data_IF_985760054282
#
_entry.id   IF_985760054282
#
_cell.length_a   1.000
_cell.length_b   1.000
_cell.length_c   1.000
_cell.angle_alpha   90.00
_cell.angle_beta   90.00
_cell.angle_gamma   90.00
#
_symmetry.space_group_name_H-M   'P 1'
#
loop_
_entity.id
_entity.type
_entity.pdbx_description
1 polymer ?
#
# COMPACT_ATOMS: atom_id res chain seq x y z
N UNK A 1 -12.59 -34.97 65.79
CA UNK A 1 -12.30 -35.61 64.58
C UNK A 1 -12.43 -34.28 63.74
N UNK A 2 -11.96 -33.39 63.76
CA UNK A 2 -12.29 -31.78 62.44
C UNK A 2 -11.33 -32.12 61.31
N UNK A 3 -11.88 -32.28 60.38
CA UNK A 3 -11.77 -32.00 59.20
C UNK A 3 -11.68 -30.60 58.31
N UNK A 4 -10.71 -30.34 58.22
CA UNK A 4 -9.99 -28.87 57.44
C UNK A 4 -10.23 -29.25 56.26
N UNK A 5 -11.41 -28.73 54.86
CA UNK A 5 -11.12 -28.60 53.92
C UNK A 5 -10.26 -27.49 53.41
N UNK A 6 -9.68 -27.96 52.06
CA UNK A 6 -8.62 -26.84 51.20
C UNK A 6 -9.19 -26.23 50.26
N UNK A 7 -9.83 -25.03 50.56
CA UNK A 7 -10.00 -24.64 48.99
C UNK A 7 -8.78 -24.38 48.46
N UNK A 8 -8.81 -24.80 46.64
CA UNK A 8 -7.81 -24.53 46.04
C UNK A 8 -8.41 -23.16 44.99
N UNK A 9 -8.09 -21.90 45.17
CA UNK A 9 -8.11 -21.14 43.89
C UNK A 9 -7.41 -21.25 43.17
N UNK A 10 -8.22 -21.35 41.96
CA UNK A 10 -7.39 -21.73 40.77
C UNK A 10 -7.26 -20.11 40.13
N UNK A 11 -6.47 -19.43 39.96
CA UNK A 11 -6.14 -17.76 39.50
C UNK A 11 -6.41 -18.07 37.93
N UNK A 12 -7.24 -17.73 37.06
CA UNK A 12 -7.38 -18.05 35.35
C UNK A 12 -7.01 -16.28 35.24
N UNK A 13 -5.13 -16.55 34.81
CA UNK A 13 -4.16 -15.73 34.06
C UNK A 13 -4.90 -15.51 32.83
N UNK A 14 -5.88 -14.04 32.48
CA UNK A 14 -5.98 -13.41 30.99
C UNK A 14 -4.62 -13.07 30.67
N UNK A 15 -3.87 -13.81 29.90
CA UNK A 15 -2.90 -13.10 29.04
C UNK A 15 -3.82 -12.62 27.87
N UNK A 16 -3.68 -11.37 28.19
CA UNK A 16 -4.10 -10.21 27.29
C UNK A 16 -2.97 -9.74 26.16
N UNK A 17 -3.11 -10.54 24.90
CA UNK A 17 -2.09 -10.81 23.74
C UNK A 17 -2.31 -9.47 23.02
N UNK A 18 -1.04 -8.70 23.49
CA UNK A 18 -1.14 -7.39 22.27
C UNK A 18 -0.82 -7.97 21.15
N UNK A 19 -2.13 -8.23 20.21
CA UNK A 19 -1.58 -8.06 18.74
C UNK A 19 -0.56 -6.85 18.52
N UNK A 20 0.86 -6.93 18.29
CA UNK A 20 2.08 -6.62 18.16
C UNK A 20 1.59 -6.41 16.09
N UNK A 21 0.91 -5.20 15.87
CA UNK A 21 0.34 -4.32 14.80
C UNK A 21 1.29 -4.84 13.30
N UNK A 22 1.42 -5.91 12.71
CA UNK A 22 2.63 -6.66 11.78
C UNK A 22 2.36 -5.28 10.67
N UNK A 23 3.67 -4.86 10.56
CA UNK A 23 3.92 -3.88 9.57
C UNK A 23 3.87 -4.68 8.30
N UNK A 24 3.09 -3.43 7.84
CA UNK A 24 2.29 -3.35 6.68
C UNK A 24 3.63 -3.27 5.85
N UNK A 25 4.55 -4.60 4.44
CA UNK A 25 5.26 -4.05 3.53
C UNK A 25 4.65 -3.71 2.77
N UNK A 26 5.35 -3.15 1.52
CA UNK A 26 4.74 -2.80 0.17
C UNK A 26 5.81 -2.97 -0.65
N UNK A 27 5.32 -4.49 -1.64
CA UNK A 27 6.39 -4.58 -2.50
C UNK A 27 6.73 -4.10 -3.70
N UNK A 28 7.87 -3.95 -4.46
CA UNK A 28 8.03 -3.56 -5.75
C UNK A 28 8.88 -4.50 -6.60
N UNK A 29 9.02 -4.52 -7.45
CA UNK A 29 9.49 -5.33 -8.19
C UNK A 29 9.97 -4.08 -9.55
N UNK A 30 11.24 -3.54 -10.20
CA UNK A 30 11.44 -2.61 -11.16
C UNK A 30 12.64 -2.83 -11.64
N UNK A 31 12.07 -3.38 -12.71
CA UNK A 31 13.42 -3.66 -13.86
C UNK A 31 14.21 -5.51 -13.52
N UNK A 32 12.64 -5.87 -12.83
CA UNK A 32 13.49 -7.27 -12.22
C UNK A 32 13.89 -7.51 -11.04
N UNK A 33 14.47 -6.29 -10.58
CA UNK A 33 14.64 -6.11 -9.18
C UNK A 33 13.53 -6.44 -8.11
N UNK A 34 14.00 -7.05 -7.07
CA UNK A 34 12.50 -6.74 -5.77
C UNK A 34 13.17 -5.73 -4.50
N UNK A 35 12.25 -5.07 -4.31
CA UNK A 35 12.53 -3.66 -3.22
C UNK A 35 11.17 -4.00 -2.48
N UNK A 36 11.35 -3.66 -1.24
CA UNK A 36 10.48 -3.30 0.16
C UNK A 36 10.59 -2.06 1.11
N UNK A 37 9.14 -1.63 0.88
CA UNK A 37 8.91 -0.10 1.66
C UNK A 37 8.24 -0.92 2.82
N UNK A 38 8.84 -1.14 3.97
CA UNK A 38 8.45 -0.68 5.06
C UNK A 38 8.11 0.10 5.84
N UNK A 39 6.14 -0.08 5.81
CA UNK A 39 5.47 1.23 5.96
C UNK A 39 5.09 0.55 7.59
N UNK A 40 4.93 1.48 8.64
CA UNK A 40 3.93 1.40 9.07
C UNK A 40 2.30 1.73 8.94
N UNK A 41 2.20 2.43 7.85
CA UNK A 41 1.04 2.88 7.54
C UNK A 41 0.65 2.87 6.11
N UNK A 42 -0.03 2.07 5.09
CA UNK A 42 -0.59 2.11 3.80
C UNK A 42 -1.98 2.98 3.79
N UNK A 43 -2.14 3.91 3.55
CA UNK A 43 -3.30 4.93 3.58
C UNK A 43 -4.08 4.65 2.17
N UNK A 44 -5.39 4.04 2.20
CA UNK A 44 -6.11 3.87 1.22
C UNK A 44 -7.43 5.26 1.13
N UNK A 45 -7.40 5.99 0.28
CA UNK A 45 -8.62 6.94 0.08
C UNK A 45 -9.43 6.98 -0.71
N UNK A 46 -10.65 6.72 -0.34
CA UNK A 46 -11.92 6.52 -1.77
C UNK A 46 -12.34 8.16 -1.99
N UNK A 47 -12.32 8.14 -3.36
CA UNK A 47 -12.96 9.72 -3.65
C UNK A 47 -13.94 10.23 -3.56
N UNK A 48 -14.72 11.18 -3.44
CA UNK A 48 -16.38 11.48 -3.33
C UNK A 48 -17.23 11.35 -4.02
N UNK A 49 -16.22 10.92 -5.22
CA UNK A 49 -17.06 10.72 -6.64
C UNK A 49 -17.62 8.82 -6.87
N UNK A 50 -17.59 7.90 -5.62
CA UNK A 50 -17.61 6.64 -5.70
C UNK A 50 -17.43 5.88 -6.28
N UNK A 51 -16.15 6.14 -7.24
CA UNK A 51 -15.40 5.03 -8.11
C UNK A 51 -14.00 4.99 -7.87
N UNK A 52 -13.38 6.05 -7.43
CA UNK A 52 -11.76 6.61 -7.45
C UNK A 52 -11.30 5.78 -5.78
N UNK A 53 -9.79 4.90 -5.99
CA UNK A 53 -9.41 4.89 -4.74
C UNK A 53 -7.91 5.54 -5.03
N UNK A 54 -7.66 6.01 -3.67
CA UNK A 54 -5.74 6.39 -4.02
C UNK A 54 -5.28 5.67 -2.60
N UNK A 55 -4.34 4.61 -3.48
CA UNK A 55 -3.22 4.03 -2.55
C UNK A 55 -1.77 5.01 -2.02
N UNK A 56 -1.65 5.34 -1.22
CA UNK A 56 -0.29 5.72 -0.49
C UNK A 56 0.16 5.17 0.45
N UNK A 57 1.36 4.38 -0.15
CA UNK A 57 2.62 3.82 0.83
C UNK A 57 3.40 4.88 1.17
N UNK A 58 3.75 5.21 1.90
CA UNK A 58 4.99 6.32 2.48
C UNK A 58 5.96 5.18 3.87
N UNK A 59 7.06 4.62 3.30
CA UNK A 59 8.47 4.50 4.06
C UNK A 59 9.43 5.42 4.70
N UNK A 60 10.27 5.22 5.19
CA UNK A 60 11.82 6.03 5.33
C UNK A 60 12.08 6.68 4.28
N UNK A 61 12.80 8.30 4.75
CA UNK A 61 13.00 9.06 4.16
C UNK A 61 12.14 9.62 2.84
N UNK A 62 12.53 9.38 1.38
CA UNK A 62 11.60 9.72 0.28
C UNK A 62 11.13 8.49 -0.41
N UNK A 63 10.74 6.91 0.47
CA UNK A 63 10.43 6.21 -0.41
C UNK A 63 8.71 6.42 0.04
N UNK A 64 8.47 6.04 -1.28
CA UNK A 64 6.83 6.49 -1.48
C UNK A 64 6.54 6.10 -2.95
N UNK A 65 5.07 5.04 -2.49
CA UNK A 65 4.33 4.41 -4.04
C UNK A 65 2.95 5.42 -3.57
N UNK A 66 2.08 6.05 -4.72
CA UNK A 66 1.35 6.16 -5.12
C UNK A 66 0.43 5.93 -5.85
N UNK A 67 -0.45 4.74 -6.06
CA UNK A 67 -1.40 4.38 -6.71
C UNK A 67 -2.63 4.84 -6.94
N UNK A 68 -3.27 5.32 -7.87
CA UNK A 68 -4.88 6.24 -8.43
C UNK A 68 -5.58 5.18 -9.50
N UNK A 69 -6.38 4.93 -8.78
CA UNK A 69 -7.56 4.23 -9.71
C UNK A 69 -8.87 4.15 -9.58
N UNK A 70 -9.74 4.02 -10.65
CA UNK A 70 -11.26 3.47 -10.66
C UNK A 70 -11.56 2.04 -10.03
N UNK A 71 -12.42 1.53 -8.79
CA UNK A 71 -13.53 0.54 -9.16
C UNK A 71 -14.66 0.13 -9.69
N UNK A 72 -15.45 1.06 -10.62
CA UNK A 72 -16.34 0.91 -11.14
C UNK A 72 -16.41 -0.37 -12.23
N UNK A 73 -16.87 -1.34 -11.88
CA UNK A 73 -16.97 -2.68 -12.67
C UNK A 73 -15.54 -3.26 -12.63
N UNK A 74 -14.68 -3.01 -13.62
CA UNK A 74 -13.13 -3.35 -13.31
C UNK A 74 -12.08 -2.17 -12.68
N UNK A 75 -11.35 -3.04 -12.39
CA UNK A 75 -10.09 -2.27 -11.51
C UNK A 75 -9.45 -1.33 -12.86
N UNK A 76 -9.30 -0.27 -12.92
CA UNK A 76 -8.76 0.94 -13.94
C UNK A 76 -7.98 1.22 -13.40
N UNK A 77 -6.50 1.75 -13.79
CA UNK A 77 -4.90 1.72 -12.90
C UNK A 77 -5.44 3.63 -13.55
N UNK A 78 -5.31 4.43 -13.54
CA UNK A 78 -4.97 5.69 -13.97
C UNK A 78 -3.78 6.39 -13.89
N UNK A 79 -3.49 6.28 -12.40
CA UNK A 79 -1.53 7.12 -12.42
C UNK A 79 -0.84 6.16 -10.81
N UNK A 80 0.48 5.56 -11.71
CA UNK A 80 1.09 5.01 -10.72
C UNK A 80 2.33 5.77 -10.34
N UNK A 81 2.84 6.38 -9.54
CA UNK A 81 4.27 6.84 -9.10
C UNK A 81 4.72 6.15 -7.66
N UNK A 82 6.09 6.18 -8.00
CA UNK A 82 7.10 5.33 -7.03
C UNK A 82 8.37 5.80 -6.85
N UNK A 83 8.74 5.86 -6.23
CA UNK A 83 10.16 6.39 -5.46
C UNK A 83 10.66 5.03 -3.84
N UNK A 84 11.75 4.93 -4.46
CA UNK A 84 12.20 3.84 -3.63
C UNK A 84 13.56 4.41 -3.30
N UNK A 85 14.47 5.22 -4.43
CA UNK A 85 15.16 5.73 -3.89
C UNK A 85 16.04 6.49 -5.09
N UNK A 86 16.68 7.26 -5.90
CA UNK A 86 17.56 8.15 -6.81
C UNK A 86 16.90 6.97 -8.24
N UNK A 87 17.39 5.79 -8.15
CA UNK A 87 17.29 5.07 -9.25
C UNK A 87 16.22 4.12 -9.63
N UNK A 88 15.49 4.18 -8.51
CA UNK A 88 14.36 3.50 -8.86
C UNK A 88 13.31 4.37 -8.74
N UNK A 89 12.63 5.62 -9.71
CA UNK A 89 11.89 6.19 -9.32
C UNK A 89 10.93 6.18 -10.54
N UNK A 90 10.06 6.71 -10.89
CA UNK A 90 8.97 7.00 -11.96
C UNK A 90 7.27 6.99 -11.83
N UNK A 91 7.25 7.43 -13.05
CA UNK A 91 5.42 7.69 -12.83
C UNK A 91 5.06 7.41 -14.20
N UNK A 92 3.77 6.96 -14.03
CA UNK A 92 2.91 6.72 -15.94
C UNK A 92 1.43 7.30 -15.30
N UNK A 93 1.27 8.05 -16.06
CA UNK A 93 -0.37 8.01 -16.34
C UNK A 93 -1.15 7.69 -17.55
N UNK A 94 -0.65 6.52 -17.80
CA UNK A 94 -1.33 6.13 -19.01
C UNK A 94 -2.08 4.43 -18.87
N UNK A 95 -3.36 4.56 -18.79
CA UNK A 95 -3.75 3.37 -18.38
C UNK A 95 -3.86 2.34 -18.91
N UNK A 96 -3.29 2.35 -20.58
CA UNK A 96 -3.10 1.10 -21.13
C UNK A 96 -1.77 0.73 -21.10
N UNK A 97 -0.87 0.95 -20.46
CA UNK A 97 0.17 0.72 -20.29
C UNK A 97 0.66 -0.02 -18.92
N UNK A 98 -0.66 -0.05 -17.78
CA UNK A 98 -0.72 -0.58 -16.03
C UNK A 98 -1.96 -1.37 -16.59
N UNK A 99 -1.94 -2.01 -15.37
CA UNK A 99 -2.84 -3.44 -15.67
C UNK A 99 -2.91 -3.33 -13.79
N UNK A 100 -4.34 -3.64 -13.25
CA UNK A 100 -4.65 -3.20 -11.94
C UNK A 100 -5.53 -4.80 -11.47
N UNK A 101 -4.78 -5.11 -10.65
CA UNK A 101 -5.59 -6.84 -10.00
C UNK A 101 -6.05 -6.10 -8.44
N UNK A 102 -7.34 -6.71 -8.11
CA UNK A 102 -7.18 -7.10 -6.48
C UNK A 102 -7.63 -8.27 -6.15
N UNK A 103 -6.91 -8.75 -5.07
CA UNK A 103 -7.64 -10.29 -4.40
C UNK A 103 -7.46 -9.66 -2.85
N UNK A 104 -8.96 -10.09 -2.23
CA UNK A 104 -9.44 -9.37 -0.96
C UNK A 104 -8.65 -7.71 -1.13
N UNK A 105 -7.95 -7.18 0.31
CA UNK A 105 -7.43 -6.04 0.68
C UNK A 105 -6.01 -5.60 -0.26
N UNK A 106 -5.72 -6.94 -1.04
CA UNK A 106 -4.03 -6.76 -1.69
C UNK A 106 -4.71 -6.11 -3.17
N UNK A 107 -3.71 -5.10 -3.23
CA UNK A 107 -3.86 -4.52 -5.23
C UNK A 107 -2.35 -4.72 -5.35
N UNK A 108 -2.24 -5.58 -6.69
CA UNK A 108 -1.12 -5.48 -7.25
C UNK A 108 -1.20 -4.80 -8.38
N UNK A 109 -0.56 -3.89 -9.24
CA UNK A 109 -0.31 -3.10 -10.07
C UNK A 109 0.74 -3.41 -11.23
N UNK A 110 0.83 -3.59 -11.91
CA UNK A 110 2.18 -3.94 -12.87
C UNK A 110 1.91 -3.26 -14.30
N UNK A 111 3.33 -2.87 -14.72
CA UNK A 111 3.04 -2.59 -16.18
C UNK A 111 4.12 -1.86 -16.48
N UNK A 112 4.27 -1.02 -17.59
CA UNK A 112 5.79 -0.14 -17.97
C UNK A 112 5.44 1.40 -17.92
N UNK A 113 6.82 2.09 -17.36
CA UNK A 113 7.07 3.48 -16.87
C UNK A 113 8.14 4.01 -18.00
N UNK A 114 7.46 5.27 -18.52
CA UNK A 114 8.95 5.96 -18.98
C UNK A 114 9.67 5.87 -18.70
N UNK A 115 10.66 6.61 -19.62
CA UNK A 115 12.50 6.52 -18.82
C UNK A 115 12.00 8.00 -18.28
N UNK A 116 13.20 7.92 -17.23
CA UNK A 116 13.21 8.97 -16.56
C UNK A 116 14.07 10.23 -17.41
N UNK A 117 14.29 11.43 -17.04
CA UNK A 117 15.36 12.37 -17.87
C UNK A 117 16.34 11.94 -17.43
N UNK A 118 16.73 12.00 -19.05
CA UNK A 118 18.19 11.18 -19.58
C UNK A 118 18.53 9.81 -19.57
N UNK A 119 17.40 8.91 -18.92
CA UNK A 119 17.52 7.22 -19.94
C UNK A 119 16.66 7.14 -21.08
N UNK A 120 17.08 6.23 -21.66
CA UNK A 120 16.62 5.51 -23.10
C UNK A 120 15.29 4.58 -23.23
N UNK A 121 15.74 3.66 -21.81
CA UNK A 121 14.56 2.75 -21.82
C UNK A 121 13.51 3.03 -20.79
N UNK A 122 12.32 2.46 -21.22
CA UNK A 122 10.87 1.95 -20.47
C UNK A 122 11.68 0.63 -19.39
N UNK A 123 10.97 1.22 -18.09
CA UNK A 123 11.24 0.12 -17.10
C UNK A 123 9.74 -0.30 -16.81
N UNK A 124 9.81 -1.73 -16.58
CA UNK A 124 9.09 -2.49 -16.33
C UNK A 124 8.79 -2.65 -14.30
N UNK A 125 7.81 -2.40 -14.01
CA UNK A 125 7.18 -2.71 -12.76
C UNK A 125 6.29 -3.43 -12.17
N UNK A 126 6.28 -4.08 -11.22
CA UNK A 126 5.24 -4.73 -10.34
C UNK A 126 4.81 -4.32 -9.29
N UNK A 127 4.23 -3.46 -8.31
CA UNK A 127 3.30 -3.02 -6.96
C UNK A 127 2.65 -3.72 -6.40
N UNK A 128 2.72 -4.36 -5.10
CA UNK A 128 2.01 -4.85 -4.37
C UNK A 128 1.89 -4.25 -3.05
N UNK A 129 0.56 -4.23 -2.65
CA UNK A 129 0.26 -3.20 -1.56
C UNK A 129 -0.87 -3.70 -0.92
N UNK A 130 -1.47 -3.48 0.38
CA UNK A 130 -2.66 -4.02 1.00
C UNK A 130 -3.36 -2.89 1.99
N UNK A 131 -4.99 -2.81 1.45
CA UNK A 131 -5.41 -1.63 2.62
C UNK A 131 -6.51 -2.30 3.52
N UNK A 132 -5.80 -2.31 4.99
CA UNK A 132 -6.02 -3.00 5.72
C UNK A 132 -7.15 -1.62 6.60
N UNK A 133 -7.40 -0.82 6.09
CA UNK A 133 -8.21 -0.18 6.16
C UNK A 133 -8.98 1.02 5.12
N UNK A 134 -9.98 1.59 5.06
CA UNK A 134 -10.26 2.67 3.93
C UNK A 134 -10.75 4.15 4.81
N UNK A 135 -10.10 4.99 3.93
CA UNK A 135 -10.89 6.39 4.43
C UNK A 135 -11.77 7.33 3.59
N UNK A 136 -12.17 8.09 3.47
CA UNK A 136 -13.14 8.46 2.88
C UNK A 136 -12.08 10.06 2.66
N UNK A 137 -12.31 10.80 1.38
CA UNK A 137 -11.21 11.64 0.99
C UNK A 137 -12.11 13.18 1.79
N UNK A 138 -11.37 13.79 2.38
CA UNK A 138 -12.04 15.06 3.18
C UNK A 138 -11.98 16.17 1.99
N UNK A 139 -13.25 16.74 1.46
CA UNK A 139 -13.59 17.61 0.12
C UNK A 139 -12.18 19.13 -0.26
N UNK A 140 -11.15 18.94 0.30
CA UNK A 140 -10.20 19.86 0.55
C UNK A 140 -8.69 19.18 0.36
N UNK A 141 -8.61 17.94 0.50
CA UNK A 141 -7.28 17.37 0.52
C UNK A 141 -6.83 17.25 -1.12
N UNK A 142 -6.17 18.31 -1.27
CA UNK A 142 -4.96 18.07 -2.42
C UNK A 142 -3.98 17.10 -1.94
N UNK A 143 -4.36 15.42 -2.34
CA UNK A 143 -2.84 14.91 -2.14
C UNK A 143 -1.94 15.54 -2.72
N UNK A 144 -0.40 15.08 -2.38
CA UNK A 144 1.40 15.71 -2.87
C UNK A 144 0.61 15.19 -4.01
N UNK A 145 1.11 15.88 -5.03
CA UNK A 145 1.57 15.43 -6.56
C UNK A 145 2.85 14.49 -6.44
N UNK A 146 3.20 13.42 -6.80
CA UNK A 146 4.09 13.00 -7.17
C UNK A 146 4.06 12.63 -8.48
N UNK A 147 5.82 12.86 -8.81
CA UNK A 147 6.31 13.02 -10.10
C UNK A 147 5.33 13.36 -10.92
N UNK A 148 5.54 14.82 -11.22
CA UNK A 148 5.15 15.66 -12.60
C UNK A 148 7.02 15.47 -13.00
N UNK A 149 7.15 15.11 -14.75
CA UNK A 149 8.46 15.15 -14.72
C UNK A 149 9.21 17.07 -14.90
#
# INVERSE_FOLDING_TARGET
>A
MRRTGLAAVLGTMLIAGCEADTPIATSIVFDGESHTIDTGKVVCTRQPNGGGLVILAQGKSSQLVRIQLTQVGRITVQKVGLRYNDDVTGFIADPQEVTGVKVDDTYTVSGRMPPNQGESGWHTFKIQTTCRGYQDAVPHDTVPAIGAP
#
